data_IF_915184628263
#
_entry.id   IF_915184628263
#
_cell.length_a   1.000
_cell.length_b   1.000
_cell.length_c   1.000
_cell.angle_alpha   90.00
_cell.angle_beta   90.00
_cell.angle_gamma   90.00
#
_symmetry.space_group_name_H-M   'P 1'
#
loop_
_entity.id
_entity.type
_entity.pdbx_description
1 polymer ?
#
# COMPACT_ATOMS: atom_id res chain seq x y z
N UNK A 1 -1.94 -18.10 26.74
CA UNK A 1 -1.52 -16.86 25.87
C UNK A 1 -1.02 -17.65 24.96
N UNK A 2 -1.40 -17.60 23.75
CA UNK A 2 -0.11 -17.45 22.47
C UNK A 2 0.34 -16.01 22.07
N UNK A 3 2.22 -16.35 21.96
CA UNK A 3 2.83 -15.34 21.73
C UNK A 3 3.66 -15.70 20.57
N UNK A 4 3.75 -14.70 19.44
CA UNK A 4 4.00 -14.62 18.11
C UNK A 4 4.87 -13.72 17.98
N UNK A 5 5.97 -14.08 17.08
CA UNK A 5 7.41 -13.20 17.02
C UNK A 5 6.63 -12.31 15.75
N UNK A 6 7.00 -11.29 15.29
CA UNK A 6 6.52 -10.74 14.12
C UNK A 6 7.41 -9.35 13.80
N UNK A 7 7.63 -9.01 12.51
CA UNK A 7 8.40 -7.78 12.25
C UNK A 7 8.17 -6.83 13.18
N UNK A 8 6.70 -6.19 13.62
CA UNK A 8 6.37 -4.99 14.33
C UNK A 8 7.07 -5.33 15.99
N UNK A 9 7.50 -6.41 16.22
CA UNK A 9 6.97 -7.17 17.62
C UNK A 9 6.71 -8.22 18.19
N UNK A 10 6.53 -8.69 19.51
CA UNK A 10 5.35 -9.63 19.63
C UNK A 10 3.56 -9.55 19.48
N UNK A 11 3.14 -10.03 18.94
CA UNK A 11 1.84 -10.17 19.38
C UNK A 11 0.93 -11.43 20.13
N UNK A 12 0.74 -11.17 21.25
CA UNK A 12 0.16 -11.73 22.25
C UNK A 12 -1.49 -12.18 21.97
N UNK A 13 -1.85 -13.05 21.77
CA UNK A 13 -3.60 -13.52 21.46
C UNK A 13 -4.01 -14.62 22.29
N UNK A 14 -4.99 -14.72 22.68
CA UNK A 14 -5.36 -15.97 23.76
C UNK A 14 -5.35 -17.21 22.96
N UNK A 15 -5.59 -18.42 23.91
CA UNK A 15 -5.44 -20.00 23.92
C UNK A 15 -5.99 -20.22 22.03
N UNK A 16 -7.42 -19.71 22.07
CA UNK A 16 -8.09 -20.39 21.02
C UNK A 16 -7.76 -19.61 19.80
N UNK A 17 -7.20 -19.61 19.36
CA UNK A 17 -7.27 -18.76 17.96
C UNK A 17 -6.93 -19.95 17.15
N UNK A 18 -8.11 -19.20 15.54
CA UNK A 18 -8.60 -20.19 14.04
C UNK A 18 -7.43 -19.90 13.39
N UNK A 19 -6.22 -20.84 13.47
CA UNK A 19 -5.35 -20.71 12.39
C UNK A 19 -5.14 -20.30 11.23
N UNK A 20 -6.31 -20.41 10.08
CA UNK A 20 -6.32 -19.44 8.93
C UNK A 20 -6.54 -18.17 9.13
N UNK A 21 -7.22 -17.76 9.76
CA UNK A 21 -7.31 -15.86 10.22
C UNK A 21 -6.20 -15.81 10.75
N UNK A 22 -5.77 -16.01 11.53
CA UNK A 22 -3.76 -15.53 11.97
C UNK A 22 -2.80 -15.67 10.82
N UNK A 23 -2.94 -16.94 9.82
CA UNK A 23 -2.22 -16.57 8.98
C UNK A 23 -2.61 -15.82 7.72
N UNK A 24 -4.04 -14.88 7.73
CA UNK A 24 -3.85 -13.91 6.87
C UNK A 24 -3.85 -12.98 7.32
N UNK A 25 -3.82 -12.73 8.49
CA UNK A 25 -3.09 -11.27 9.26
C UNK A 25 -1.69 -11.42 9.37
N UNK A 26 -1.20 -12.49 9.63
CA UNK A 26 0.37 -12.36 9.26
C UNK A 26 0.62 -12.12 8.25
N UNK A 27 0.15 -12.54 6.97
CA UNK A 27 0.65 -12.26 5.65
C UNK A 27 0.21 -10.65 5.51
N UNK A 28 -0.77 -10.14 6.23
CA UNK A 28 -1.03 -8.78 5.90
C UNK A 28 -0.19 -7.60 6.43
N UNK A 29 0.22 -8.19 7.54
CA UNK A 29 1.28 -7.60 8.71
C UNK A 29 2.70 -7.44 7.68
N UNK A 30 3.15 -8.50 6.58
CA UNK A 30 4.04 -7.84 6.18
C UNK A 30 4.14 -7.21 4.86
N UNK A 31 2.70 -7.48 4.38
CA UNK A 31 2.35 -6.28 3.39
C UNK A 31 1.90 -5.13 3.77
N UNK A 32 1.72 -5.00 4.87
CA UNK A 32 1.47 -3.68 5.67
C UNK A 32 2.86 -2.97 5.91
N UNK A 33 3.84 -3.43 6.67
CA UNK A 33 5.03 -3.45 7.07
C UNK A 33 6.24 -2.96 5.73
N UNK A 34 6.19 -3.41 4.75
CA UNK A 34 6.54 -3.28 3.36
C UNK A 34 5.99 -2.04 2.78
N UNK A 35 4.71 -1.45 2.80
CA UNK A 35 4.18 -0.37 2.47
C UNK A 35 3.90 0.85 3.34
N UNK A 36 4.76 0.38 4.81
CA UNK A 36 4.74 1.96 5.57
C UNK A 36 5.98 2.03 5.23
N UNK A 37 7.00 0.86 5.51
CA UNK A 37 8.87 1.29 5.02
C UNK A 37 9.11 2.09 3.77
N UNK A 38 8.11 1.68 2.90
CA UNK A 38 8.24 2.22 1.10
C UNK A 38 7.60 3.44 1.80
N UNK A 39 7.39 4.33 2.57
CA UNK A 39 6.39 5.63 2.37
C UNK A 39 7.60 6.64 3.27
N UNK A 40 7.63 7.76 3.09
CA UNK A 40 7.48 8.90 4.07
C UNK A 40 6.61 9.52 4.66
N UNK A 41 5.44 9.09 4.59
CA UNK A 41 4.08 9.32 4.95
C UNK A 41 3.69 8.66 6.43
N UNK A 42 4.12 7.83 6.36
CA UNK A 42 4.17 6.73 8.05
C UNK A 42 5.82 6.50 8.33
N UNK A 43 5.50 6.26 9.81
CA UNK A 43 6.48 5.59 10.87
C UNK A 43 5.91 4.85 11.55
N UNK A 44 7.05 3.82 11.52
CA UNK A 44 6.92 2.55 12.43
C UNK A 44 7.34 3.37 14.32
N UNK A 45 6.85 3.34 15.08
CA UNK A 45 7.02 3.33 16.17
C UNK A 45 8.11 1.89 17.00
N UNK A 46 8.90 1.44 17.16
CA UNK A 46 9.50 0.29 17.05
C UNK A 46 9.77 -0.22 18.73
N UNK A 47 9.58 0.88 19.50
CA UNK A 47 10.46 0.90 20.84
C UNK A 47 9.50 0.80 21.87
N UNK A 48 8.54 0.86 21.97
CA UNK A 48 6.81 0.44 22.72
C UNK A 48 6.57 -0.86 22.83
N UNK A 49 6.38 -1.83 23.91
CA UNK A 49 5.33 -2.71 23.88
C UNK A 49 4.02 -2.84 22.92
N UNK A 50 3.41 -1.79 22.42
CA UNK A 50 2.71 -1.84 21.30
C UNK A 50 3.53 -0.75 20.19
N UNK A 51 3.56 -1.61 19.33
CA UNK A 51 3.68 -0.89 18.08
C UNK A 51 2.51 0.13 17.41
N UNK A 52 3.27 1.09 17.18
CA UNK A 52 2.01 2.36 16.93
C UNK A 52 2.62 2.27 15.19
N UNK A 53 1.52 2.90 14.23
CA UNK A 53 1.73 3.36 13.13
C UNK A 53 1.62 4.50 13.05
N UNK A 54 2.33 6.08 12.77
CA UNK A 54 2.15 7.07 13.12
C UNK A 54 2.18 7.62 12.11
N UNK A 55 1.85 8.64 11.37
CA UNK A 55 1.43 9.88 10.14
C UNK A 55 2.40 10.73 10.60
N UNK A 56 2.96 11.07 9.62
CA UNK A 56 4.44 12.37 9.36
C UNK A 56 3.92 12.98 8.41
N UNK A 57 2.64 13.19 8.19
CA UNK A 57 2.20 14.40 6.99
C UNK A 57 1.41 15.45 7.57
N UNK A 58 0.58 16.23 7.39
CA UNK A 58 0.03 17.32 7.68
C UNK A 58 -1.31 17.51 8.87
N UNK A 59 -1.23 18.48 9.25
CA UNK A 59 -2.54 18.01 10.02
C UNK A 59 -2.48 17.14 11.24
N UNK A 60 -3.55 16.44 11.78
CA UNK A 60 -3.87 16.18 13.33
C UNK A 60 -2.87 14.59 12.87
N UNK A 61 -2.02 14.37 13.48
CA UNK A 61 -1.51 13.28 14.13
C UNK A 61 -2.20 11.80 13.97
N UNK A 62 -2.49 10.73 13.23
CA UNK A 62 -3.25 9.54 13.68
C UNK A 62 -1.84 8.58 13.98
N UNK A 63 -2.60 7.70 14.85
CA UNK A 63 -1.63 6.69 15.26
C UNK A 63 -2.54 5.43 15.17
N UNK A 64 -1.90 4.12 14.93
CA UNK A 64 -3.07 3.10 14.75
C UNK A 64 -1.85 2.45 15.79
N UNK A 65 -2.89 1.60 16.54
CA UNK A 65 -2.39 0.28 17.09
C UNK A 65 -2.74 -1.18 16.55
N UNK A 66 -1.73 -1.59 15.81
CA UNK A 66 -1.79 -2.60 14.91
C UNK A 66 -2.24 -4.05 15.65
N UNK A 67 -1.43 -4.10 16.47
CA UNK A 67 -1.73 -5.01 17.58
C UNK A 67 -3.10 -5.46 18.16
N UNK A 68 -3.24 -4.41 18.67
CA UNK A 68 -5.14 -4.12 19.49
C UNK A 68 -6.03 -4.65 18.48
N UNK A 69 -5.98 -4.13 16.93
CA UNK A 69 -6.98 -3.87 16.18
C UNK A 69 -6.65 -5.67 15.46
N UNK A 70 -5.32 -6.33 15.60
CA UNK A 70 -5.40 -7.85 15.38
C UNK A 70 -6.26 -8.46 16.42
N UNK A 71 -6.01 -8.33 17.52
CA UNK A 71 -6.25 -8.87 18.71
C UNK A 71 -7.56 -9.10 18.82
N UNK A 72 -8.36 -8.21 18.94
CA UNK A 72 -9.85 -7.68 19.29
C UNK A 72 -10.27 -8.42 18.32
N UNK A 73 -9.85 -8.29 16.59
CA UNK A 73 -10.84 -9.03 15.62
C UNK A 73 -10.76 -10.44 15.67
N UNK A 74 -9.16 -10.88 16.21
CA UNK A 74 -9.47 -13.02 16.16
C UNK A 74 -10.08 -13.29 17.25
N UNK A 75 -9.67 -12.49 18.85
CA UNK A 75 -9.95 -12.80 19.84
C UNK A 75 -11.69 -12.77 20.14
N UNK A 76 -11.89 -11.00 20.02
CA UNK A 76 -13.26 -10.68 20.17
C UNK A 76 -14.68 -10.97 19.25
N UNK A 77 -13.74 -10.64 17.84
CA UNK A 77 -14.46 -11.15 16.87
C UNK A 77 -14.97 -9.48 16.09
N UNK A 78 -14.26 -8.40 16.95
CA UNK A 78 -14.68 -6.41 17.15
C UNK A 78 -14.02 -6.32 15.48
N UNK A 79 -15.43 -5.38 14.93
CA UNK A 79 -14.75 -5.25 13.12
C UNK A 79 -14.01 -3.56 13.41
N UNK A 80 -13.66 -3.32 14.75
CA UNK A 80 -13.59 -2.13 14.60
C UNK A 80 -11.67 -1.91 14.45
N UNK A 81 -11.21 -0.64 13.96
CA UNK A 81 -9.82 -0.45 13.47
C UNK A 81 -9.42 0.49 14.97
N UNK A 82 -8.26 -0.14 15.76
CA UNK A 82 -8.08 0.42 17.11
C UNK A 82 -7.10 1.93 16.34
N UNK A 83 -7.26 3.17 16.32
CA UNK A 83 -7.07 4.36 15.81
C UNK A 83 -7.16 5.57 16.49
N UNK A 84 -6.28 6.80 16.51
CA UNK A 84 -5.93 7.97 17.59
C UNK A 84 -5.77 9.12 16.52
N UNK A 85 -6.43 10.28 16.83
CA UNK A 85 -6.31 11.16 15.56
C UNK A 85 -6.11 12.52 17.40
N UNK A 86 -4.69 13.25 17.32
CA UNK A 86 -4.25 13.68 17.60
C UNK A 86 -4.37 12.89 19.51
N UNK A 87 -3.90 11.78 19.51
CA UNK A 87 -3.72 10.86 21.04
C UNK A 87 -5.50 11.04 21.20
N UNK A 88 -6.56 11.31 20.25
CA UNK A 88 -8.07 10.39 21.05
C UNK A 88 -8.22 9.32 20.41
N UNK A 89 -8.52 8.79 20.90
CA UNK A 89 -9.42 7.16 20.13
C UNK A 89 -10.37 7.89 19.26
N UNK A 90 -10.46 7.36 17.87
CA UNK A 90 -11.06 7.32 16.79
C UNK A 90 -12.16 5.80 16.17
N UNK A 91 -13.13 5.87 16.50
CA UNK A 91 -14.03 4.67 16.04
C UNK A 91 -13.70 4.66 14.62
N UNK A 92 -13.22 3.85 13.55
CA UNK A 92 -13.88 3.48 12.49
C UNK A 92 -14.38 2.39 12.27
N UNK A 93 -15.49 1.68 11.85
CA UNK A 93 -15.48 0.45 11.49
C UNK A 93 -15.82 -0.07 10.01
N UNK A 94 -15.61 -1.35 10.18
CA UNK A 94 -15.12 -1.77 9.25
C UNK A 94 -16.70 -2.22 8.22
N UNK A 95 -17.17 -2.02 7.14
CA UNK A 95 -18.31 -2.24 6.34
C UNK A 95 -19.01 -3.59 6.81
N UNK A 96 -20.15 -3.66 7.28
CA UNK A 96 -20.67 -5.07 7.80
C UNK A 96 -20.99 -6.00 6.96
N UNK A 97 -21.22 -6.01 5.63
CA UNK A 97 -21.51 -6.81 4.68
C UNK A 97 -20.39 -7.19 4.11
N UNK A 98 -19.30 -7.15 4.14
CA UNK A 98 -17.84 -7.89 3.82
C UNK A 98 -17.40 -8.89 4.09
N UNK A 99 -17.16 -9.83 2.86
CA UNK A 99 -16.41 -11.28 3.55
C UNK A 99 -15.62 -10.98 4.76
N UNK A 100 -15.07 -12.37 5.73
CA UNK A 100 -14.50 -12.23 6.55
C UNK A 100 -13.05 -11.92 6.55
N UNK A 101 -12.65 -10.78 6.04
CA UNK A 101 -11.51 -10.54 5.63
C UNK A 101 -10.38 -9.81 7.55
N UNK A 102 -9.32 -10.22 7.36
CA UNK A 102 -8.05 -9.59 7.99
C UNK A 102 -8.22 -8.19 8.94
N UNK A 103 -7.80 -7.96 9.63
CA UNK A 103 -7.94 -6.50 9.90
C UNK A 103 -7.15 -5.91 9.13
N UNK A 104 -5.89 -6.61 9.30
CA UNK A 104 -4.51 -5.98 8.09
C UNK A 104 -4.78 -5.38 6.68
N UNK A 105 -6.06 -5.71 6.23
CA UNK A 105 -6.43 -5.26 5.13
C UNK A 105 -7.08 -4.07 5.08
N UNK A 106 -7.62 -3.70 6.23
CA UNK A 106 -7.99 -2.57 6.61
C UNK A 106 -7.35 -1.51 7.11
N UNK A 107 -5.87 -1.86 8.17
CA UNK A 107 -4.66 -0.73 8.55
C UNK A 107 -4.65 -0.94 6.99
N UNK A 108 -4.42 -1.33 6.23
CA UNK A 108 -3.64 -1.14 4.81
C UNK A 108 -4.36 0.14 4.14
N UNK A 109 -5.37 -0.04 4.11
CA UNK A 109 -6.64 0.71 3.10
C UNK A 109 -6.75 1.60 3.76
N UNK A 110 -6.42 2.10 5.20
CA UNK A 110 -6.01 3.22 6.09
C UNK A 110 -4.88 4.35 5.99
N UNK A 111 -3.83 2.93 5.50
CA UNK A 111 -2.46 3.53 5.23
C UNK A 111 -2.16 4.28 3.88
N UNK A 112 -2.54 3.35 2.78
CA UNK A 112 -2.95 4.07 1.95
C UNK A 112 -3.72 4.89 1.66
N UNK A 113 -4.75 5.31 2.52
CA UNK A 113 -5.30 6.68 2.17
C UNK A 113 -4.49 8.12 3.10
N UNK A 114 -3.86 7.76 3.72
CA UNK A 114 -2.46 8.60 4.42
C UNK A 114 -1.47 8.67 3.14
N UNK A 115 -1.23 8.07 2.29
CA UNK A 115 -0.44 7.99 0.87
C UNK A 115 -1.18 8.81 0.24
N UNK A 116 -2.44 8.65 -0.04
CA UNK A 116 -3.34 9.24 -1.29
C UNK A 116 -3.20 10.85 -0.62
N UNK A 117 -2.98 11.11 0.37
CA UNK A 117 -3.13 12.97 0.89
C UNK A 117 -4.96 12.77 1.92
N UNK A 118 -5.15 12.03 1.96
CA UNK A 118 -6.62 11.95 2.82
C UNK A 118 -7.40 12.70 1.73
N UNK A 119 -7.98 11.65 0.39
CA UNK A 119 -9.13 12.21 0.10
C UNK A 119 -10.42 12.81 0.77
N UNK A 120 -10.62 13.56 0.52
CA UNK A 120 -12.02 13.87 0.85
C UNK A 120 -13.37 12.47 1.32
N UNK A 121 -13.63 12.26 0.25
CA UNK A 121 -14.58 11.45 -0.17
C UNK A 121 -14.46 10.16 0.39
N UNK A 122 -13.11 9.49 0.41
CA UNK A 122 -13.12 8.38 0.57
C UNK A 122 -12.31 8.16 2.00
N UNK A 123 -11.79 9.32 2.92
CA UNK A 123 -11.64 9.45 4.14
C UNK A 123 -12.75 9.24 5.27
N UNK A 124 -13.07 8.05 5.91
CA UNK A 124 -13.57 8.26 6.92
C UNK A 124 -14.13 9.16 7.40
N UNK A 125 -15.41 9.25 7.95
CA UNK A 125 -16.56 10.44 8.69
C UNK A 125 -15.62 10.88 9.45
N UNK A 126 -14.96 9.90 10.87
CA UNK A 126 -14.36 10.20 11.87
C UNK A 126 -12.79 10.95 11.94
N UNK A 127 -12.60 10.88 10.74
CA UNK A 127 -11.21 11.34 10.61
C UNK A 127 -11.15 12.22 9.70
N UNK A 128 -12.54 13.01 9.45
CA UNK A 128 -12.79 14.30 8.12
C UNK A 128 -12.18 15.61 8.64
N UNK A 129 -11.33 15.88 9.79
CA UNK A 129 -10.52 16.99 10.73
C UNK A 129 -8.84 16.39 9.65
N UNK A 130 -8.42 15.13 9.94
CA UNK A 130 -7.35 15.25 8.89
C UNK A 130 -7.72 15.60 7.84
N UNK A 131 -8.11 14.64 6.60
CA UNK A 131 -9.17 15.12 5.86
C UNK A 131 -8.74 16.43 5.47
N UNK A 132 -9.57 17.65 5.92
CA UNK A 132 -9.92 19.36 5.64
C UNK A 132 -8.42 19.89 5.84
N UNK A 133 -7.46 19.43 7.00
CA UNK A 133 -5.90 19.76 7.29
C UNK A 133 -5.23 19.58 6.01
N UNK A 134 -5.22 18.61 5.77
CA UNK A 134 -4.24 17.68 4.61
C UNK A 134 -4.31 18.37 2.87
N UNK A 135 -5.57 18.58 2.67
CA UNK A 135 -6.02 19.37 1.25
C UNK A 135 -5.07 20.76 1.48
N UNK A 136 -5.02 21.28 2.65
CA UNK A 136 -4.05 22.18 2.27
C UNK A 136 -2.45 22.24 2.04
N UNK A 137 -2.04 21.58 2.11
CA UNK A 137 -0.18 20.77 2.25
C UNK A 137 -0.77 20.79 0.25
N UNK A 138 0.30 20.99 -0.57
CA UNK A 138 0.09 20.46 -1.67
C UNK A 138 0.59 19.35 -1.85
N UNK A 139 -0.50 18.41 -2.40
CA UNK A 139 0.02 16.92 -2.95
C UNK A 139 0.95 17.26 -3.60
N UNK A 140 1.55 16.41 -2.78
CA UNK A 140 2.89 15.88 -3.75
C UNK A 140 2.09 15.53 -4.73
N UNK A 141 2.32 16.39 -6.37
CA UNK A 141 1.06 16.04 -7.31
C UNK A 141 1.41 14.43 -7.99
N UNK A 142 0.67 13.85 -7.61
CA UNK A 142 0.37 12.59 -7.69
C UNK A 142 0.44 12.42 -9.63
N UNK A 143 -0.22 13.52 -10.09
CA UNK A 143 -0.16 13.78 -11.60
C UNK A 143 0.94 13.31 -11.86
N UNK A 144 2.15 13.61 -11.80
CA UNK A 144 3.56 13.24 -12.29
C UNK A 144 3.96 12.46 -12.37
N UNK A 145 5.32 11.89 -12.99
CA UNK A 145 6.24 10.90 -12.38
C UNK A 145 7.14 12.25 -11.82
N UNK A 146 8.08 10.77 -10.71
CA UNK A 146 9.31 11.18 -9.67
C UNK A 146 9.98 10.62 -10.52
N UNK A 147 11.37 11.07 -9.56
CA UNK A 147 12.57 11.00 -10.10
C UNK A 147 13.45 9.47 -9.67
N UNK A 148 12.49 8.78 -9.00
CA UNK A 148 12.40 7.60 -8.93
C UNK A 148 11.46 6.57 -10.23
N UNK A 149 11.15 7.12 -10.49
CA UNK A 149 10.30 6.27 -11.84
C UNK A 149 10.67 6.82 -12.84
N UNK A 150 11.51 8.09 -12.97
CA UNK A 150 12.59 8.35 -13.91
C UNK A 150 13.90 7.42 -14.15
N UNK A 151 14.12 6.67 -12.77
CA UNK A 151 15.34 6.08 -12.98
C UNK A 151 15.02 4.90 -13.07
N UNK A 152 13.89 4.58 -12.97
CA UNK A 152 13.48 2.97 -13.28
C UNK A 152 13.10 2.76 -14.66
N UNK A 153 12.71 4.10 -15.08
CA UNK A 153 12.76 3.61 -16.66
C UNK A 153 13.88 4.54 -17.84
N UNK A 154 14.93 4.86 -17.04
CA UNK A 154 16.36 4.89 -17.63
C UNK A 154 16.99 3.15 -17.26
N UNK A 155 16.25 2.36 -16.02
CA UNK A 155 17.19 1.13 -15.58
C UNK A 155 16.63 0.36 -16.86
N UNK A 156 15.37 0.34 -17.09
CA UNK A 156 14.67 -0.08 -18.09
C UNK A 156 15.24 -0.15 -19.67
N UNK A 157 15.54 0.77 -19.79
CA UNK A 157 16.74 1.55 -21.53
C UNK A 157 17.44 0.86 -21.06
N UNK A 158 18.59 0.72 -20.07
CA UNK A 158 19.89 0.19 -20.27
C UNK A 158 19.66 -1.67 -20.12
N UNK A 159 18.94 -1.84 -19.31
CA UNK A 159 18.85 -3.24 -19.20
C UNK A 159 18.65 -3.95 -20.95
N UNK A 160 17.58 -3.20 -21.48
CA UNK A 160 16.82 -3.52 -23.31
C UNK A 160 18.79 -3.16 -23.68
N UNK A 161 19.53 -2.27 -23.65
CA UNK A 161 20.50 -2.21 -24.44
C UNK A 161 21.79 -3.04 -24.32
N UNK A 162 21.54 -3.49 -23.29
CA UNK A 162 22.27 -4.59 -22.56
C UNK A 162 21.92 -6.24 -23.17
N UNK A 163 20.87 -6.05 -23.64
CA UNK A 163 20.37 -7.65 -24.66
C UNK A 163 19.14 -8.31 -23.64
N UNK A 164 19.03 -7.21 -22.42
CA UNK A 164 18.54 -8.22 -21.64
C UNK A 164 16.73 -7.23 -21.68
N UNK A 165 15.91 -7.56 -22.70
CA UNK A 165 14.72 -6.90 -23.26
C UNK A 165 13.78 -7.23 -22.33
N UNK A 166 13.39 -8.66 -21.78
CA UNK A 166 12.39 -9.38 -20.82
C UNK A 166 12.71 -8.29 -19.82
N UNK A 167 13.65 -8.43 -19.25
CA UNK A 167 13.99 -7.82 -17.52
C UNK A 167 13.73 -6.67 -17.77
N UNK A 168 13.96 -5.79 -18.70
CA UNK A 168 13.69 -4.46 -19.01
C UNK A 168 12.20 -3.87 -18.67
N UNK A 169 11.35 -4.88 -20.07
CA UNK A 169 9.77 -4.57 -20.41
C UNK A 169 9.09 -5.02 -18.42
N UNK A 170 9.70 -6.19 -17.90
CA UNK A 170 9.30 -6.62 -15.86
C UNK A 170 9.60 -5.65 -15.50
N UNK A 171 10.61 -4.18 -15.11
CA UNK A 171 10.82 -3.27 -14.62
C UNK A 171 10.08 -2.22 -15.17
N UNK A 172 9.62 -2.47 -16.43
CA UNK A 172 8.50 -0.80 -16.67
C UNK A 172 7.03 -1.47 -16.09
N UNK A 173 6.19 -2.79 -15.90
CA UNK A 173 5.62 -3.35 -15.85
C UNK A 173 5.29 -3.34 -14.35
N UNK A 174 6.13 -3.53 -13.63
CA UNK A 174 6.50 -3.72 -12.16
C UNK A 174 6.35 -1.60 -11.91
N UNK A 175 6.64 -0.78 -12.32
CA UNK A 175 6.41 0.30 -12.12
C UNK A 175 5.05 1.28 -12.49
N UNK A 176 4.36 0.33 -13.30
CA UNK A 176 2.82 0.18 -13.89
C UNK A 176 2.37 0.14 -12.90
N UNK A 177 2.05 -1.26 -12.38
CA UNK A 177 1.91 -1.79 -11.40
C UNK A 177 1.81 -0.80 -9.66
N UNK A 178 2.79 -0.47 -9.52
CA UNK A 178 3.07 0.66 -8.51
C UNK A 178 2.10 2.19 -8.90
N UNK A 179 2.26 2.49 -9.78
CA UNK A 179 1.52 3.88 -10.72
C UNK A 179 0.04 3.57 -10.41
N UNK A 180 -0.59 2.36 -10.73
CA UNK A 180 -1.77 2.06 -10.77
C UNK A 180 -2.04 1.94 -8.61
N UNK A 181 -1.49 1.04 -8.77
CA UNK A 181 -2.25 0.68 -6.87
C UNK A 181 -1.63 1.82 -5.92
N UNK A 182 -0.77 2.47 -6.02
CA UNK A 182 0.08 3.09 -5.09
C UNK A 182 -0.35 4.60 -5.18
N UNK A 183 -0.80 5.01 -6.26
CA UNK A 183 -0.79 6.58 -6.87
C UNK A 183 -1.82 6.74 -7.47
N UNK A 184 -2.81 5.46 -8.02
CA UNK A 184 -4.15 5.76 -8.04
C UNK A 184 -4.41 5.95 -9.54
N UNK A 185 -3.15 6.07 -10.63
CA UNK A 185 -3.23 6.33 -11.90
C UNK A 185 -4.49 5.54 -12.94
N UNK A 186 -5.38 5.99 -13.71
CA UNK A 186 -5.95 5.16 -15.17
C UNK A 186 -4.86 4.98 -15.84
N UNK A 187 -5.06 3.68 -16.47
CA UNK A 187 -4.70 2.73 -17.46
C UNK A 187 -4.05 3.61 -18.33
N UNK A 188 -4.86 4.51 -19.09
CA UNK A 188 -4.74 5.21 -20.24
C UNK A 188 -3.59 6.69 -19.83
N UNK A 189 -3.22 7.23 -18.66
CA UNK A 189 -2.44 7.53 -17.98
C UNK A 189 -1.44 7.09 -18.04
N UNK A 190 -1.02 5.96 -17.40
CA UNK A 190 -0.07 5.08 -17.33
C UNK A 190 0.34 4.69 -18.52
N UNK A 191 -0.69 3.95 -19.75
CA UNK A 191 0.18 3.96 -20.50
C UNK A 191 0.96 5.18 -21.39
N UNK A 192 0.21 6.79 -21.10
CA UNK A 192 1.16 7.90 -21.97
C UNK A 192 2.09 7.81 -21.41
N UNK A 193 2.34 7.89 -20.14
CA UNK A 193 3.62 8.05 -19.27
C UNK A 193 4.72 6.67 -19.92
N UNK A 194 4.22 5.96 -20.43
CA UNK A 194 4.98 4.31 -20.75
C UNK A 194 5.71 4.58 -22.31
N UNK A 195 4.64 5.45 -23.06
CA UNK A 195 4.99 5.07 -24.43
C UNK A 195 5.96 5.90 -24.65
N UNK A 196 7.02 6.74 -24.45
CA UNK A 196 7.91 7.45 -24.70
C UNK A 196 9.24 6.27 -24.83
N UNK A 197 9.35 5.47 -24.04
CA UNK A 197 9.96 4.59 -23.61
C UNK A 197 9.71 3.53 -23.90
N UNK A 198 8.88 2.71 -24.43
CA UNK A 198 8.11 1.45 -24.69
C UNK A 198 8.50 1.72 -26.84
N UNK A 199 8.50 2.90 -27.16
CA UNK A 199 8.99 3.05 -28.88
C UNK A 199 10.35 2.70 -28.97
N UNK A 200 11.33 2.40 -27.88
CA UNK A 200 12.16 1.90 -27.60
C UNK A 200 12.55 0.64 -27.79
N UNK A 201 11.55 -0.09 -27.94
CA UNK A 201 11.06 -1.93 -27.93
C UNK A 201 10.47 -1.44 -28.91
N UNK A 202 11.15 -2.79 -30.04
CA UNK A 202 9.76 -3.59 -30.57
C UNK A 202 8.97 -4.26 -30.68
N UNK A 203 7.96 -4.30 -31.23
CA UNK A 203 6.46 -4.72 -31.41
C UNK A 203 6.57 -5.97 -30.57
N UNK A 204 7.54 -6.80 -31.53
CA UNK A 204 7.98 -7.89 -31.30
C UNK A 204 8.19 -8.64 -30.13
N UNK A 205 9.48 -7.55 -29.34
CA UNK A 205 9.93 -7.74 -27.96
C UNK A 205 8.60 -7.78 -27.27
N UNK A 206 7.42 -6.58 -27.34
CA UNK A 206 6.72 -6.47 -26.32
C UNK A 206 5.65 -7.58 -26.21
N UNK A 207 5.36 -8.15 -27.88
CA UNK A 207 4.20 -9.34 -27.73
C UNK A 207 4.84 -10.59 -27.09
N UNK A 208 6.42 -10.67 -27.21
CA UNK A 208 7.01 -12.36 -26.50
C UNK A 208 6.88 -11.62 -25.46
N UNK A 209 6.94 -10.76 -24.16
CA UNK A 209 6.60 -10.21 -23.02
C UNK A 209 5.52 -10.25 -22.56
N UNK A 210 4.48 -10.24 -23.31
CA UNK A 210 3.18 -10.34 -23.17
C UNK A 210 2.84 -11.90 -23.50
N UNK A 211 3.12 -12.78 -23.76
CA UNK A 211 2.60 -14.02 -24.38
C UNK A 211 3.19 -15.00 -22.91
N UNK A 212 4.45 -14.14 -21.94
CA UNK A 212 5.23 -14.70 -20.90
C UNK A 212 5.10 -13.55 -19.90
N UNK A 213 4.33 -13.14 -19.30
CA UNK A 213 4.92 -11.98 -18.68
C UNK A 213 5.10 -12.16 -16.74
N UNK A 214 5.61 -11.52 -16.45
CA UNK A 214 6.29 -11.44 -14.85
C UNK A 214 4.77 -12.10 -13.79
N UNK A 215 3.62 -10.99 -13.90
CA UNK A 215 2.43 -11.15 -13.41
C UNK A 215 1.30 -10.93 -14.75
N UNK A 216 0.46 -11.42 -14.76
CA UNK A 216 -0.63 -11.73 -15.80
C UNK A 216 -1.85 -10.54 -15.74
N UNK A 217 -1.11 -9.62 -14.40
CA UNK A 217 -1.76 -8.25 -15.08
C UNK A 217 -0.76 -7.21 -16.14
N UNK A 218 0.45 -7.34 -16.32
CA UNK A 218 1.00 -6.61 -16.84
C UNK A 218 1.27 -6.15 -18.42
N UNK A 219 0.15 -7.01 -18.99
CA UNK A 219 -0.74 -6.92 -20.06
C UNK A 219 -1.27 -5.79 -20.03
N UNK A 220 -2.25 -4.99 -18.39
CA UNK A 220 -3.22 -4.22 -18.55
C UNK A 220 -2.21 -3.29 -19.41
N UNK A 221 -0.64 -3.38 -18.74
CA UNK A 221 -0.28 -1.44 -18.96
C UNK A 221 0.52 -1.62 -20.14
N UNK A 222 1.30 -2.89 -20.35
CA UNK A 222 1.99 -2.68 -22.42
C UNK A 222 1.40 -3.09 -23.23
N UNK A 223 0.40 -3.65 -23.09
CA UNK A 223 -0.62 -3.72 -24.25
C UNK A 223 -1.11 -2.09 -25.21
N UNK A 224 -0.66 -2.09 -26.59
CA UNK A 224 -0.80 -1.15 -26.93
C UNK A 224 -2.67 -0.33 -27.11
#
# INVERSE_FOLDING_TARGET
MKRIDTQLGTLILGDIVCPKRLKAELRGLELLCSIVNSTPIWSMEMGSEKPFIISNDNGPTILIDVFESIRKKVCEGDPHITVYMSQRPVCILRDSDVVDTPSTDSLVSLVLLGIAGWPYDSTPKTLRKKSLSSSHAKIENFGRLLESDHNQMQSALHLHQEGFTHAGLSVLAQMARRLYVCRCWHFDKIRLALQPILENFTDAEVQTYIQHPDEETDVLFLTP
#
